data_IF_247938371140
#
_entry.id   IF_247938371140
#
_cell.length_a   1.000
_cell.length_b   1.000
_cell.length_c   1.000
_cell.angle_alpha   90.00
_cell.angle_beta   90.00
_cell.angle_gamma   90.00
#
_symmetry.space_group_name_H-M   'P 1'
#
loop_
_entity.id
_entity.type
_entity.pdbx_description
1 polymer ?
#
# COMPACT_ATOMS: atom_id res chain seq x y z
N UNK A 1 -28.69 -42.57 6.73
CA UNK A 1 -27.63 -43.16 6.21
C UNK A 1 -26.87 -41.74 5.29
N UNK A 2 -25.88 -41.94 5.75
CA UNK A 2 -25.04 -40.39 4.94
C UNK A 2 -25.12 -40.97 3.70
N UNK A 3 -25.05 -40.22 2.49
CA UNK A 3 -24.70 -40.62 1.58
C UNK A 3 -23.09 -39.59 1.24
N UNK A 4 -21.88 -40.71 1.53
CA UNK A 4 -20.89 -39.81 1.51
C UNK A 4 -20.26 -39.94 -0.61
N UNK A 5 -19.61 -38.72 -1.00
CA UNK A 5 -19.16 -38.30 -1.89
C UNK A 5 -19.47 -38.85 -3.90
N UNK A 6 -19.21 -37.91 -4.30
CA UNK A 6 -19.16 -37.91 -5.59
C UNK A 6 -17.86 -36.83 -6.36
N UNK A 7 -17.10 -37.55 -7.19
CA UNK A 7 -15.73 -36.72 -7.19
C UNK A 7 -15.35 -35.56 -8.39
N UNK A 8 -15.22 -34.58 -7.52
CA UNK A 8 -14.40 -33.68 -8.74
C UNK A 8 -13.81 -34.29 -10.16
N UNK A 9 -14.20 -33.84 -10.89
CA UNK A 9 -13.77 -34.56 -12.55
C UNK A 9 -12.28 -33.71 -12.21
N UNK A 10 -10.91 -34.83 -12.38
CA UNK A 10 -9.56 -34.32 -12.78
C UNK A 10 -9.88 -34.23 -14.14
N UNK A 11 -9.70 -32.78 -14.75
CA UNK A 11 -8.93 -32.48 -16.26
C UNK A 11 -7.58 -32.33 -15.94
N UNK A 12 -7.48 -33.48 -17.15
CA UNK A 12 -5.73 -33.46 -17.42
C UNK A 12 -5.71 -32.02 -18.14
N UNK A 13 -4.24 -31.20 -17.58
CA UNK A 13 -3.76 -29.77 -18.29
C UNK A 13 -4.42 -29.04 -17.54
N UNK A 14 -4.99 -28.86 -16.40
CA UNK A 14 -5.50 -27.39 -15.67
C UNK A 14 -4.15 -27.11 -14.78
N UNK A 15 -3.41 -26.30 -15.52
CA UNK A 15 -2.53 -25.96 -14.18
C UNK A 15 -2.85 -25.00 -13.30
N UNK A 16 -4.28 -24.36 -13.30
CA UNK A 16 -4.75 -23.37 -12.75
C UNK A 16 -5.15 -24.14 -11.45
N UNK A 17 -5.64 -25.49 -11.36
CA UNK A 17 -6.03 -26.16 -10.26
C UNK A 17 -5.48 -26.77 -9.10
N UNK A 18 -3.72 -26.43 -9.22
CA UNK A 18 -2.83 -26.98 -8.72
C UNK A 18 -2.81 -25.74 -7.63
N UNK A 19 -2.94 -24.46 -8.49
CA UNK A 19 -2.61 -23.15 -7.85
C UNK A 19 -3.30 -22.51 -6.75
N UNK A 20 -4.60 -23.09 -7.40
CA UNK A 20 -5.97 -22.70 -6.20
C UNK A 20 -6.07 -23.94 -4.87
N UNK A 21 -5.63 -24.67 -5.20
CA UNK A 21 -5.50 -25.94 -4.39
C UNK A 21 -4.52 -25.43 -3.63
N UNK A 22 -3.50 -25.20 -3.91
CA UNK A 22 -1.82 -24.51 -2.86
C UNK A 22 -2.59 -23.16 -1.74
N UNK A 23 -3.39 -22.40 -3.07
CA UNK A 23 -3.68 -21.47 -2.20
C UNK A 23 -4.98 -22.09 -1.13
N UNK A 24 -5.77 -22.65 -1.16
CA UNK A 24 -6.85 -22.94 -0.33
C UNK A 24 -5.93 -23.41 1.10
N UNK A 25 -4.74 -24.31 0.97
CA UNK A 25 -3.86 -24.83 1.42
C UNK A 25 -2.91 -24.20 2.38
N UNK A 26 -2.76 -22.80 1.91
CA UNK A 26 -1.79 -22.21 2.45
C UNK A 26 -2.98 -21.31 3.68
N UNK A 27 -4.48 -20.86 3.32
CA UNK A 27 -5.35 -19.80 3.63
C UNK A 27 -5.78 -20.71 5.02
N UNK A 28 -5.89 -21.83 4.63
CA UNK A 28 -6.36 -22.98 6.05
C UNK A 28 -4.64 -22.70 7.59
N UNK A 29 -3.31 -22.66 6.38
CA UNK A 29 -2.25 -23.18 7.47
C UNK A 29 -1.82 -21.74 8.43
N UNK A 30 -2.35 -20.43 8.24
CA UNK A 30 -2.57 -19.89 8.95
C UNK A 30 -3.59 -19.35 10.60
N UNK A 31 -4.18 -19.98 10.29
CA UNK A 31 -5.33 -20.28 11.71
C UNK A 31 -4.84 -20.80 12.87
N UNK A 32 -3.57 -21.57 12.82
CA UNK A 32 -3.10 -22.21 14.13
C UNK A 32 -1.72 -22.23 14.63
N UNK A 33 -1.62 -20.69 15.28
CA UNK A 33 -0.58 -20.53 15.76
C UNK A 33 -1.02 -19.12 16.81
N UNK A 34 -0.69 -19.46 18.08
CA UNK A 34 -0.73 -19.02 19.49
C UNK A 34 -1.75 -18.72 20.68
N UNK A 35 -1.49 -20.04 20.99
CA UNK A 35 -2.44 -20.25 22.69
C UNK A 35 -1.71 -20.73 23.80
N UNK A 36 -0.95 -20.28 23.96
CA UNK A 36 -0.77 -20.37 25.46
C UNK A 36 0.12 -19.13 26.00
N UNK A 37 0.06 -18.30 26.91
CA UNK A 37 0.15 -18.79 28.30
C UNK A 37 -0.69 -18.27 29.29
N UNK A 38 -0.92 -19.26 30.68
CA UNK A 38 -1.18 -19.44 31.56
C UNK A 38 -0.34 -18.29 32.96
N UNK A 39 -1.42 -17.68 33.41
CA UNK A 39 -1.19 -16.91 34.97
C UNK A 39 0.51 -16.61 35.74
N UNK A 40 0.22 -14.92 35.66
CA UNK A 40 0.45 -14.62 37.44
C UNK A 40 0.36 -13.53 37.39
N UNK A 41 -0.53 -12.81 38.56
CA UNK A 41 -0.74 -11.26 39.17
C UNK A 41 0.75 -11.21 39.52
N UNK A 42 0.88 -10.21 39.57
CA UNK A 42 1.60 -9.00 40.76
C UNK A 42 1.37 -7.66 40.16
N UNK A 43 0.77 -7.04 41.02
CA UNK A 43 0.78 -5.37 41.10
C UNK A 43 1.77 -4.94 40.71
N UNK A 44 1.94 -3.92 40.05
CA UNK A 44 2.98 -2.57 40.51
C UNK A 44 2.63 -1.42 39.81
N UNK A 45 1.62 -0.22 40.86
CA UNK A 45 1.54 1.50 40.64
C UNK A 45 2.60 1.65 39.79
N UNK A 46 2.83 2.28 38.64
CA UNK A 46 3.47 3.27 38.20
C UNK A 46 2.65 4.09 37.00
N UNK A 47 3.12 5.63 37.94
CA UNK A 47 2.86 6.82 37.08
C UNK A 47 2.45 6.95 35.78
N UNK A 48 1.45 7.76 35.16
CA UNK A 48 0.94 7.46 33.89
C UNK A 48 2.68 7.94 33.15
N UNK A 49 3.09 7.00 32.40
CA UNK A 49 3.94 6.89 31.65
C UNK A 49 4.02 8.07 29.78
N UNK A 50 4.28 9.35 29.61
CA UNK A 50 4.29 9.85 28.91
C UNK A 50 4.51 9.06 27.27
N UNK A 51 3.46 9.01 26.29
CA UNK A 51 4.23 7.85 25.49
C UNK A 51 5.54 8.35 24.83
N UNK A 52 6.73 7.60 24.29
CA UNK A 52 7.77 7.88 23.88
C UNK A 52 7.52 8.21 22.43
N UNK A 53 8.06 9.25 21.81
CA UNK A 53 7.75 9.94 20.84
C UNK A 53 8.22 8.39 20.00
N UNK A 54 7.07 8.52 18.65
CA UNK A 54 6.61 7.44 18.36
C UNK A 54 7.66 7.72 17.01
N UNK A 55 8.94 7.13 17.48
CA UNK A 55 9.95 6.53 16.54
C UNK A 55 9.71 5.95 15.22
N UNK A 56 9.11 6.72 13.97
CA UNK A 56 8.85 6.68 13.03
C UNK A 56 9.92 5.63 12.77
N UNK A 57 9.28 3.88 12.47
CA UNK A 57 10.15 2.79 12.19
C UNK A 57 10.52 3.19 10.58
N UNK A 58 12.10 2.72 10.42
CA UNK A 58 12.03 2.88 9.29
C UNK A 58 11.80 1.59 8.17
N UNK A 59 10.87 1.45 7.18
CA UNK A 59 10.73 0.41 6.46
C UNK A 59 11.62 0.21 5.10
N UNK A 60 12.03 -1.06 4.94
CA UNK A 60 12.50 -1.51 3.53
C UNK A 60 11.27 -1.56 2.47
N UNK A 61 10.20 -1.77 3.74
CA UNK A 61 9.17 -2.51 2.32
C UNK A 61 8.22 -1.18 1.42
N UNK A 62 8.11 -1.58 0.25
CA UNK A 62 6.97 -0.65 -0.58
C UNK A 62 5.88 -0.08 -0.21
N UNK A 63 5.77 1.14 0.04
CA UNK A 63 4.19 1.37 0.51
C UNK A 63 3.66 2.22 -0.70
N UNK A 64 2.10 2.19 -0.64
CA UNK A 64 1.48 2.91 -1.71
C UNK A 64 0.30 3.07 -0.75
N UNK A 65 -0.20 4.28 -2.00
CA UNK A 65 -1.36 4.81 -1.63
C UNK A 65 -1.98 5.66 -2.97
N UNK A 66 -3.07 5.93 -2.57
CA UNK A 66 -4.10 6.56 -3.47
C UNK A 66 -4.51 8.44 -2.94
N UNK A 67 -3.94 9.33 -3.79
CA UNK A 67 -4.14 10.20 -3.41
C UNK A 67 -4.64 11.50 -4.16
N UNK A 68 -5.47 12.54 -3.61
CA UNK A 68 -6.11 13.68 -4.83
C UNK A 68 -5.70 15.01 -4.76
N UNK A 69 -5.81 15.30 -5.92
CA UNK A 69 -5.27 16.47 -6.71
C UNK A 69 -6.03 17.87 -5.65
N UNK A 70 -4.82 18.95 -5.23
CA UNK A 70 -5.93 19.68 -4.59
C UNK A 70 -6.16 20.71 -6.15
N UNK A 71 -6.56 22.16 -5.54
CA UNK A 71 -6.92 23.43 -6.79
C UNK A 71 -6.20 23.45 -7.72
N UNK A 72 -4.83 23.65 -6.78
CA UNK A 72 -3.76 23.24 -7.58
C UNK A 72 -3.24 22.26 -8.34
N UNK A 73 -3.85 21.25 -8.24
CA UNK A 73 -3.44 20.16 -9.25
C UNK A 73 -2.18 19.16 -8.52
N UNK A 74 -2.20 19.83 -6.91
CA UNK A 74 -1.38 19.01 -6.62
C UNK A 74 -1.86 17.74 -5.36
N UNK A 75 -1.24 16.60 -4.80
CA UNK A 75 -1.40 15.92 -4.47
C UNK A 75 0.02 15.32 -3.09
N UNK A 76 -0.29 15.44 -2.18
CA UNK A 76 0.76 15.38 -0.99
C UNK A 76 0.66 14.08 -0.43
N UNK A 77 1.57 13.27 -0.52
CA UNK A 77 1.56 12.25 0.07
C UNK A 77 2.66 12.18 1.37
N UNK A 78 1.90 12.00 2.55
CA UNK A 78 2.77 11.48 3.84
C UNK A 78 3.34 9.91 4.03
N UNK A 79 4.07 9.51 3.54
CA UNK A 79 4.34 8.01 4.06
C UNK A 79 4.08 7.71 5.33
N UNK A 80 3.50 6.62 5.48
CA UNK A 80 3.04 6.02 6.70
C UNK A 80 5.02 5.92 7.43
N UNK A 81 5.54 5.00 7.27
CA UNK A 81 7.08 5.31 7.59
C UNK A 81 8.32 6.03 7.11
N UNK A 82 9.04 6.73 7.80
CA UNK A 82 10.42 6.78 6.92
C UNK A 82 10.81 6.05 6.02
N UNK A 83 11.57 6.10 4.96
CA UNK A 83 12.69 5.70 4.45
C UNK A 83 14.22 6.39 5.00
N UNK A 84 15.01 5.20 4.36
CA UNK A 84 16.47 5.48 4.74
C UNK A 84 17.21 6.89 4.14
N UNK A 85 16.82 6.83 3.32
CA UNK A 85 16.93 7.86 1.79
C UNK A 85 15.88 7.75 0.97
N UNK A 86 15.60 8.99 0.31
CA UNK A 86 14.86 9.20 -0.46
C UNK A 86 14.44 8.56 -1.34
N UNK A 87 12.97 7.87 -1.82
CA UNK A 87 12.61 6.45 -2.08
C UNK A 87 12.27 6.67 -3.43
N UNK A 88 12.18 5.75 -4.17
CA UNK A 88 11.93 5.60 -5.67
C UNK A 88 10.37 5.65 -5.70
N UNK A 89 10.00 7.07 -6.07
CA UNK A 89 8.45 7.48 -6.63
C UNK A 89 8.03 6.54 -7.54
N UNK A 90 6.68 6.03 -8.13
CA UNK A 90 6.29 6.05 -8.98
C UNK A 90 4.81 6.75 -8.64
N UNK A 91 4.41 7.71 -9.78
CA UNK A 91 2.71 8.37 -9.72
C UNK A 91 1.99 8.01 -10.52
N UNK A 92 0.89 7.92 -10.79
CA UNK A 92 -0.21 7.37 -11.67
C UNK A 92 -1.19 7.90 -11.65
N UNK A 93 -1.52 9.25 -12.52
CA UNK A 93 -2.89 9.93 -12.24
C UNK A 93 -3.74 8.54 -13.08
N UNK A 94 -5.18 9.11 -12.57
CA UNK A 94 -6.54 8.14 -13.34
C UNK A 94 -6.58 9.36 -13.49
N UNK A 95 -7.85 8.70 -14.64
CA UNK A 95 -8.60 9.44 -15.59
C UNK A 95 -8.91 9.43 -16.97
N UNK A 96 -9.86 10.09 -17.83
CA UNK A 96 -10.22 9.54 -19.12
C UNK A 96 -9.83 9.95 -19.85
N UNK A 97 -8.39 11.33 -19.65
CA UNK A 97 -7.42 11.99 -20.53
C UNK A 97 -6.44 11.80 -20.54
N UNK A 98 -5.75 12.69 -21.65
CA UNK A 98 -4.00 12.93 -20.99
C UNK A 98 -3.55 13.58 -20.19
N UNK A 99 -2.90 13.01 -19.31
CA UNK A 99 -2.41 13.56 -17.80
C UNK A 99 -1.48 13.90 -17.41
N UNK A 100 -0.26 14.75 -17.08
CA UNK A 100 0.89 14.39 -16.93
C UNK A 100 1.05 14.60 -15.46
N UNK A 101 1.92 13.72 -14.90
CA UNK A 101 2.08 13.81 -13.53
C UNK A 101 3.90 14.64 -13.25
N UNK A 102 4.24 15.21 -12.31
CA UNK A 102 5.66 15.50 -12.33
C UNK A 102 5.65 16.01 -10.64
N UNK A 103 7.21 15.21 -10.43
CA UNK A 103 7.31 14.85 -8.75
C UNK A 103 8.05 16.32 -8.29
N UNK A 104 7.53 16.97 -7.65
CA UNK A 104 7.84 18.50 -7.40
C UNK A 104 8.53 18.45 -5.83
N UNK A 105 8.72 17.50 -4.70
CA UNK A 105 9.43 17.07 -3.79
C UNK A 105 9.33 15.66 -3.60
N UNK A 106 10.02 15.40 -3.06
CA UNK A 106 10.63 13.81 -3.06
C UNK A 106 11.80 13.83 -1.57
N UNK A 107 11.26 13.35 -0.41
CA UNK A 107 12.34 13.02 0.52
C UNK A 107 12.06 11.73 2.04
N UNK A 108 12.32 11.79 2.47
CA UNK A 108 12.45 10.31 3.31
C UNK A 108 10.93 10.16 4.25
N UNK A 109 10.11 11.06 4.24
CA UNK A 109 9.13 11.26 4.96
C UNK A 109 7.85 11.60 4.05
N UNK A 110 8.12 12.00 3.13
CA UNK A 110 6.90 12.22 1.93
C UNK A 110 7.11 12.56 0.25
N UNK A 111 5.95 13.11 -0.25
CA UNK A 111 6.30 13.61 -1.58
C UNK A 111 4.81 14.44 -2.23
N UNK A 112 5.71 15.23 -2.97
CA UNK A 112 4.50 16.31 -3.74
C UNK A 112 4.20 15.70 -5.18
N UNK A 113 3.70 15.66 -5.81
CA UNK A 113 2.98 15.23 -7.32
C UNK A 113 1.85 16.43 -7.71
N UNK A 114 2.74 17.32 -8.81
CA UNK A 114 1.57 17.97 -9.54
C UNK A 114 1.28 17.24 -10.98
N UNK A 115 -0.01 17.37 -10.84
CA UNK A 115 -0.88 17.05 -12.15
C UNK A 115 -1.69 17.95 -12.85
N UNK A 116 -0.88 17.98 -14.50
CA UNK A 116 -1.71 19.24 -15.37
C UNK A 116 -2.39 17.83 -16.48
N UNK A 117 -3.17 18.65 -16.88
CA UNK A 117 -4.19 18.86 -18.08
C UNK A 117 -2.82 19.20 -19.39
N UNK A 118 -2.65 18.48 -20.57
CA UNK A 118 -1.58 19.12 -21.24
C UNK A 118 -2.50 20.25 -21.96
N UNK A 119 -1.75 21.67 -22.60
CA UNK A 119 -2.23 21.98 -23.62
C UNK A 119 -2.56 21.85 -24.62
N UNK A 120 -4.04 22.14 -24.86
CA UNK A 120 -4.95 21.70 -26.35
C UNK A 120 -5.60 23.27 -27.03
N UNK A 121 -5.01 23.17 -28.41
CA UNK A 121 -5.61 24.29 -29.18
C UNK A 121 -4.90 25.72 -28.67
N UNK A 122 -3.67 25.34 -28.30
CA UNK A 122 -2.64 26.75 -28.33
C UNK A 122 -3.02 27.14 -26.94
N UNK A 123 -4.00 26.52 -26.26
CA UNK A 123 -4.48 26.92 -24.68
C UNK A 123 -3.34 26.87 -23.66
N UNK A 124 -2.65 27.23 -22.48
CA UNK A 124 -2.02 27.11 -21.81
C UNK A 124 -2.47 25.92 -20.70
N UNK A 125 -1.58 24.86 -20.19
CA UNK A 125 -1.87 24.19 -19.75
C UNK A 125 -2.30 24.32 -18.12
N UNK A 126 -3.62 23.45 -17.60
CA UNK A 126 -4.19 23.81 -16.56
C UNK A 126 -3.97 22.59 -15.46
N UNK A 127 -4.18 22.94 -14.45
CA UNK A 127 -4.03 22.32 -13.28
C UNK A 127 -4.83 21.09 -13.33
N UNK A 128 -4.50 19.64 -12.55
CA UNK A 128 -6.01 18.50 -13.03
C UNK A 128 -6.22 18.71 -11.29
N UNK A 129 -7.29 19.26 -11.37
CA UNK A 129 -8.21 19.39 -9.76
C UNK A 129 -8.81 17.86 -9.96
N UNK A 130 -9.27 17.15 -8.28
CA UNK A 130 -9.47 16.48 -8.29
C UNK A 130 -9.47 15.21 -8.75
N UNK A 131 -8.20 14.82 -9.41
CA UNK A 131 -7.79 13.62 -9.71
C UNK A 131 -7.09 12.28 -8.46
N UNK A 132 -7.51 11.21 -8.83
CA UNK A 132 -6.94 10.28 -8.21
C UNK A 132 -5.24 9.98 -8.34
N UNK A 133 -4.29 10.00 -7.93
CA UNK A 133 -3.17 9.83 -8.31
C UNK A 133 -2.86 8.13 -7.63
N UNK A 134 -2.53 7.02 -8.26
CA UNK A 134 -1.82 5.61 -7.48
C UNK A 134 -0.51 6.31 -7.22
N UNK A 135 0.10 6.20 -6.35
CA UNK A 135 1.57 6.28 -5.75
C UNK A 135 2.19 4.91 -5.09
N UNK A 136 3.27 4.54 -5.68
CA UNK A 136 3.68 3.83 -5.42
C UNK A 136 5.48 4.23 -4.24
N UNK A 137 6.09 4.16 -3.52
CA UNK A 137 7.24 4.64 -2.95
C UNK A 137 8.18 2.99 -2.85
N UNK A 138 9.22 3.05 -3.20
CA UNK A 138 10.02 1.67 -2.97
C UNK A 138 11.63 2.33 -2.36
N UNK A 139 11.94 1.78 -1.44
CA UNK A 139 13.70 1.79 -0.61
C UNK A 139 14.50 1.56 -2.27
N UNK A 140 15.55 2.59 -2.11
CA UNK A 140 16.70 2.13 -3.38
C UNK A 140 17.45 1.35 -2.35
N UNK A 141 17.73 0.21 -3.01
CA UNK A 141 18.51 -0.64 -2.47
C UNK A 141 20.08 -0.45 -3.08
N UNK A 142 21.22 0.18 -1.80
CA UNK A 142 22.26 0.30 -2.04
C UNK A 142 23.25 -0.32 -2.31
#
# INVERSE_FOLDING_TARGET
>A
MAHRGTPGHRLPGNTLAGILRDLDRRSRATIRRTGRPAASKESEESTPATPPPSALTRSARPTAAVITTDEHGRARWEFPCLFAAPPVLTALPAGTGVLTAVLEELNEAGATVRVWRPAVDGRSPTPAVDVHVHCTATAVSA
#
